data_IF_198380203322
#
_entry.id   IF_198380203322
#
_cell.length_a   1.000
_cell.length_b   1.000
_cell.length_c   1.000
_cell.angle_alpha   90.00
_cell.angle_beta   90.00
_cell.angle_gamma   90.00
#
_symmetry.space_group_name_H-M   'P 1'
#
loop_
_entity.id
_entity.type
_entity.pdbx_description
1 polymer ?
#
# COMPACT_ATOMS: atom_id res chain seq x y z
N UNK A 1 0.26 -14.25 -41.27
CA UNK A 1 -0.80 -13.64 -39.79
C UNK A 1 0.21 -12.76 -38.89
N UNK A 2 -0.09 -11.76 -38.40
CA UNK A 2 0.40 -10.71 -37.34
C UNK A 2 0.44 -11.58 -36.15
N UNK A 3 1.51 -11.50 -35.00
CA UNK A 3 1.58 -12.16 -33.84
C UNK A 3 0.21 -12.14 -33.22
N UNK A 4 -0.87 -10.54 -33.31
CA UNK A 4 -1.86 -10.56 -32.39
C UNK A 4 -2.45 -11.28 -32.73
N UNK A 5 -2.99 -11.60 -33.94
CA UNK A 5 -3.70 -12.83 -34.54
C UNK A 5 -3.60 -14.17 -33.96
N UNK A 6 -2.52 -14.44 -33.94
CA UNK A 6 -1.91 -15.85 -33.24
C UNK A 6 -2.34 -15.51 -31.91
N UNK A 7 -2.02 -14.51 -31.14
CA UNK A 7 -2.29 -14.42 -30.00
C UNK A 7 -4.18 -14.96 -29.69
N UNK A 8 -4.58 -13.92 -30.57
CA UNK A 8 -6.30 -14.15 -30.62
C UNK A 8 -6.89 -15.71 -30.61
N UNK A 9 -6.48 -16.40 -31.90
CA UNK A 9 -6.19 -17.56 -32.14
C UNK A 9 -6.67 -19.16 -31.06
N UNK A 10 -5.11 -18.49 -30.64
CA UNK A 10 -4.75 -19.66 -29.25
C UNK A 10 -5.97 -19.22 -28.23
N UNK A 11 -6.28 -17.77 -27.55
CA UNK A 11 -7.27 -17.31 -26.76
C UNK A 11 -8.50 -18.22 -26.94
N UNK A 12 -9.04 -18.03 -28.02
CA UNK A 12 -10.53 -18.38 -28.65
C UNK A 12 -10.56 -19.54 -28.47
N UNK A 13 -8.94 -20.68 -28.52
CA UNK A 13 -9.63 -21.73 -28.03
C UNK A 13 -9.90 -22.16 -26.90
N UNK A 14 -10.00 -21.24 -25.88
CA UNK A 14 -10.18 -21.89 -24.13
C UNK A 14 -9.85 -22.82 -23.50
N UNK A 15 -8.55 -22.79 -24.36
CA UNK A 15 -6.92 -23.84 -23.54
C UNK A 15 -6.30 -23.15 -22.83
N UNK A 16 -5.59 -21.96 -23.61
CA UNK A 16 -4.44 -21.43 -23.78
C UNK A 16 -4.67 -19.47 -23.08
N UNK A 17 -4.10 -19.51 -22.13
CA UNK A 17 -4.18 -17.86 -21.73
C UNK A 17 -2.88 -17.34 -21.69
N UNK A 18 -2.43 -16.35 -22.63
CA UNK A 18 -1.18 -16.07 -22.99
C UNK A 18 -1.32 -14.42 -21.70
N UNK A 19 -0.09 -14.31 -21.40
CA UNK A 19 0.16 -13.30 -20.45
C UNK A 19 1.44 -12.33 -21.25
N UNK A 20 1.29 -11.43 -21.05
CA UNK A 20 2.00 -10.00 -21.44
C UNK A 20 3.35 -10.09 -20.69
N UNK A 21 4.35 -9.56 -21.13
CA UNK A 21 5.76 -8.95 -20.24
C UNK A 21 4.91 -7.80 -20.17
N UNK A 22 4.95 -7.26 -18.55
CA UNK A 22 4.74 -6.13 -18.55
C UNK A 22 6.38 -5.14 -18.91
N UNK A 23 6.06 -4.05 -19.67
CA UNK A 23 7.48 -3.17 -19.56
C UNK A 23 7.33 -2.56 -18.67
N UNK A 24 8.59 -2.75 -17.74
CA UNK A 24 8.60 -1.78 -16.27
C UNK A 24 9.86 -1.10 -16.24
N UNK A 25 10.60 -0.47 -17.89
CA UNK A 25 11.53 0.29 -18.35
C UNK A 25 10.91 1.61 -18.05
N UNK A 26 11.42 2.75 -17.64
CA UNK A 26 10.74 3.58 -17.19
C UNK A 26 11.40 4.81 -17.99
N UNK A 27 13.03 4.27 -18.48
CA UNK A 27 13.93 5.14 -19.04
C UNK A 27 13.20 6.04 -19.98
N UNK A 28 12.16 5.60 -20.71
CA UNK A 28 11.64 6.36 -21.90
C UNK A 28 10.24 7.36 -21.38
N UNK A 29 9.84 7.39 -20.18
CA UNK A 29 9.45 8.00 -19.46
C UNK A 29 9.59 9.79 -19.10
N UNK A 30 8.86 10.66 -19.27
CA UNK A 30 9.24 12.00 -19.55
C UNK A 30 9.71 12.06 -18.08
N UNK A 31 10.94 12.46 -17.32
CA UNK A 31 10.89 13.12 -16.11
C UNK A 31 9.59 14.03 -15.93
N UNK A 32 9.21 14.08 -14.26
CA UNK A 32 8.24 14.43 -14.01
C UNK A 32 8.11 16.08 -14.01
N UNK A 33 7.77 16.76 -14.59
CA UNK A 33 8.12 18.31 -14.61
C UNK A 33 7.01 18.30 -13.16
N UNK A 34 7.33 19.18 -12.68
CA UNK A 34 6.32 19.93 -11.49
C UNK A 34 5.38 20.05 -11.55
N UNK A 35 5.34 20.79 -12.66
CA UNK A 35 3.62 21.49 -13.50
C UNK A 35 3.07 20.06 -13.53
N UNK A 36 1.62 20.08 -13.22
CA UNK A 36 0.75 19.48 -13.68
C UNK A 36 0.45 20.43 -15.32
N UNK A 37 0.56 19.80 -16.09
CA UNK A 37 0.18 20.42 -17.72
C UNK A 37 -0.81 21.49 -17.07
N UNK A 38 -0.94 22.62 -17.76
CA UNK A 38 -2.02 23.51 -17.62
C UNK A 38 -2.88 23.33 -18.58
N UNK A 39 -4.00 22.36 -18.22
CA UNK A 39 -4.97 21.98 -19.09
C UNK A 39 -6.00 20.65 -18.78
N UNK A 40 -5.22 19.86 -17.89
CA UNK A 40 -6.14 19.04 -17.23
C UNK A 40 -6.77 19.47 -15.92
N UNK A 41 -7.93 20.23 -15.81
CA UNK A 41 -8.24 20.62 -14.58
C UNK A 41 -9.00 19.02 -13.65
N UNK A 42 -8.55 19.70 -12.76
CA UNK A 42 -9.08 18.51 -11.48
C UNK A 42 -8.18 16.98 -11.78
N UNK A 43 -6.69 17.06 -12.63
CA UNK A 43 -6.03 16.35 -12.19
C UNK A 43 -5.06 16.09 -10.63
N UNK A 44 -4.35 14.94 -10.27
CA UNK A 44 -3.96 15.09 -8.94
C UNK A 44 -2.70 13.85 -8.97
N UNK A 45 -1.82 14.21 -8.36
CA UNK A 45 -0.54 13.48 -8.32
C UNK A 45 -0.72 12.56 -7.59
N UNK A 46 -0.59 10.81 -7.66
CA UNK A 46 -0.25 9.95 -6.71
C UNK A 46 1.08 9.39 -6.99
N UNK A 47 1.25 8.96 -5.29
CA UNK A 47 2.74 7.80 -5.98
C UNK A 47 2.76 6.69 -5.35
N UNK A 48 3.29 5.68 -6.28
CA UNK A 48 3.10 3.98 -5.23
C UNK A 48 4.74 4.06 -4.89
N UNK A 49 4.67 3.97 -4.00
CA UNK A 49 6.01 3.43 -3.11
C UNK A 49 6.61 2.22 -2.45
N UNK A 50 7.35 1.70 -2.53
CA UNK A 50 7.85 0.03 -2.75
C UNK A 50 9.32 0.17 -2.33
N UNK A 51 9.57 -0.43 -1.05
CA UNK A 51 11.23 -0.72 -0.82
C UNK A 51 11.37 -1.83 -0.42
N UNK A 52 12.43 -2.42 -0.87
CA UNK A 52 13.62 -3.64 -0.13
C UNK A 52 14.20 -2.90 0.92
N UNK A 53 14.27 -3.77 1.72
CA UNK A 53 14.89 -4.24 3.08
C UNK A 53 15.71 -4.92 3.80
N UNK A 54 16.66 -4.62 4.22
CA UNK A 54 17.08 -5.74 5.40
C UNK A 54 16.32 -7.07 6.45
N UNK A 55 15.30 -6.05 6.17
CA UNK A 55 14.57 -7.38 7.25
C UNK A 55 12.70 -6.90 7.68
N UNK A 56 12.16 -7.39 8.62
CA UNK A 56 10.68 -6.92 8.27
C UNK A 56 10.50 -6.06 9.71
N UNK A 57 11.33 -5.84 10.07
CA UNK A 57 11.34 -5.17 11.55
C UNK A 57 11.71 -3.54 11.27
N UNK A 58 11.02 -2.58 11.36
CA UNK A 58 11.71 -1.25 10.96
C UNK A 58 12.12 -0.59 12.31
N UNK A 59 12.32 -1.10 13.04
CA UNK A 59 13.13 -0.85 14.51
C UNK A 59 14.40 -1.41 14.23
N UNK A 60 14.76 -2.61 13.37
CA UNK A 60 15.92 -3.09 12.88
C UNK A 60 16.52 -3.66 12.14
N UNK A 61 15.59 -3.09 10.95
CA UNK A 61 15.95 -3.32 9.76
C UNK A 61 16.05 -2.04 8.76
N UNK A 62 16.64 -2.11 8.10
CA UNK A 62 17.33 -0.62 6.78
C UNK A 62 16.71 -1.58 5.41
N UNK A 63 16.15 0.14 5.07
CA UNK A 63 15.73 0.66 3.72
C UNK A 63 17.18 0.24 2.43
N UNK A 64 16.79 -0.88 2.23
CA UNK A 64 18.31 -0.72 0.57
C UNK A 64 17.95 -0.64 -1.04
N UNK A 65 16.86 -0.56 -0.96
CA UNK A 65 16.07 0.01 -2.07
C UNK A 65 14.54 0.81 -1.90
N UNK A 66 14.92 2.07 -2.54
CA UNK A 66 13.50 3.10 -2.47
C UNK A 66 13.32 3.02 -3.67
N UNK A 67 12.14 3.09 -4.28
CA UNK A 67 11.36 3.40 -5.02
C UNK A 67 10.08 4.11 -4.97
N UNK A 68 9.94 4.68 -5.74
CA UNK A 68 8.18 5.66 -5.84
C UNK A 68 7.74 5.76 -6.96
N UNK A 69 7.21 5.13 -7.90
CA UNK A 69 6.60 5.07 -8.99
C UNK A 69 5.15 6.65 -8.88
N UNK A 70 5.61 7.68 -9.85
CA UNK A 70 4.26 8.91 -9.86
C UNK A 70 3.40 9.00 -10.63
N UNK A 71 2.12 8.66 -10.44
CA UNK A 71 1.24 8.47 -11.10
C UNK A 71 0.04 9.94 -11.58
N UNK A 72 -0.64 10.46 -12.76
CA UNK A 72 -1.77 11.11 -12.82
C UNK A 72 -2.72 10.55 -12.66
N UNK A 73 -3.95 11.43 -11.94
CA UNK A 73 -5.39 10.63 -12.14
C UNK A 73 -6.33 11.55 -11.54
N UNK A 74 -7.40 11.30 -12.46
CA UNK A 74 -8.42 11.63 -11.99
C UNK A 74 -9.39 11.38 -10.71
N UNK A 75 -10.79 12.62 -10.66
CA UNK A 75 -11.35 12.14 -9.14
C UNK A 75 -12.10 11.01 -9.57
N UNK A 76 -12.52 10.34 -10.31
CA UNK A 76 -12.95 9.15 -10.75
C UNK A 76 -11.97 7.80 -10.36
N UNK A 77 -10.51 8.09 -10.14
CA UNK A 77 -9.76 7.00 -9.96
C UNK A 77 -9.11 6.77 -11.29
N UNK A 78 -9.51 7.18 -12.69
CA UNK A 78 -8.91 6.86 -13.48
C UNK A 78 -6.99 7.01 -13.63
N UNK A 79 -6.04 6.24 -14.03
CA UNK A 79 -4.68 6.73 -14.12
C UNK A 79 -4.51 7.15 -15.33
N UNK A 80 -4.10 8.01 -15.81
CA UNK A 80 -3.81 9.00 -17.00
C UNK A 80 -2.75 8.84 -17.24
N UNK A 81 -1.48 9.11 -16.65
CA UNK A 81 -0.28 8.74 -17.14
C UNK A 81 0.56 8.37 -15.90
N UNK A 82 1.62 7.39 -16.08
CA UNK A 82 2.80 6.87 -14.96
C UNK A 82 3.87 7.88 -15.49
N UNK A 83 4.95 8.84 -14.70
CA UNK A 83 5.94 9.16 -14.68
C UNK A 83 7.08 9.00 -14.60
N UNK A 84 8.32 9.18 -14.53
CA UNK A 84 9.04 8.78 -14.24
C UNK A 84 9.80 8.48 -13.11
N UNK A 85 9.75 7.27 -12.63
CA UNK A 85 10.27 6.91 -10.51
C UNK A 85 11.76 7.76 -9.99
N UNK A 86 11.24 7.65 -8.70
CA UNK A 86 12.17 8.22 -7.94
C UNK A 86 12.88 6.39 -7.50
N UNK A 87 14.18 6.13 -7.96
CA UNK A 87 14.53 5.46 -7.80
C UNK A 87 16.00 5.23 -6.74
N UNK A 88 16.31 4.68 -5.86
CA UNK A 88 17.75 5.12 -5.23
C UNK A 88 17.92 3.48 -4.36
N UNK A 89 19.33 3.19 -4.33
CA UNK A 89 19.73 1.96 -3.63
C UNK A 89 20.68 3.13 -2.44
N UNK A 90 20.22 2.06 -0.97
CA UNK A 90 20.98 2.95 -0.08
C UNK A 90 22.34 1.56 0.84
N UNK A 91 23.39 2.03 1.07
CA UNK A 91 24.18 1.17 1.86
C UNK A 91 23.21 1.16 3.37
N UNK A 92 23.11 -0.19 4.09
CA UNK A 92 22.37 -0.14 4.91
C UNK A 92 23.70 -0.55 6.21
N UNK A 93 23.61 -0.24 7.73
CA UNK A 93 24.92 -0.78 8.15
C UNK A 93 25.43 -1.08 8.67
N UNK A 94 24.80 -2.62 8.05
CA UNK A 94 25.29 -4.12 8.70
C UNK A 94 25.16 -4.51 7.47
N UNK A 95 25.77 -5.52 6.89
CA UNK A 95 25.63 -6.62 5.99
C UNK A 95 23.97 -7.02 5.59
N UNK A 96 23.70 -7.30 3.85
CA UNK A 96 22.80 -7.48 3.66
C UNK A 96 22.63 -9.27 3.71
N UNK A 97 21.50 -9.68 4.82
CA UNK A 97 21.19 -11.03 5.09
C UNK A 97 21.35 -11.71 4.04
N UNK A 98 21.85 -12.83 3.76
CA UNK A 98 22.21 -13.95 2.12
C UNK A 98 20.54 -14.30 1.89
N UNK A 99 19.67 -14.39 2.79
CA UNK A 99 18.30 -14.75 2.00
C UNK A 99 17.73 -13.48 1.51
N UNK A 100 18.32 -12.10 2.15
CA UNK A 100 17.39 -11.04 1.07
C UNK A 100 18.03 -10.63 0.25
N UNK A 101 19.53 -10.75 -0.35
CA UNK A 101 20.16 -10.55 -1.49
C UNK A 101 19.69 -11.94 -2.14
N UNK A 102 18.97 -13.32 -1.81
CA UNK A 102 18.53 -14.68 -2.63
C UNK A 102 17.31 -13.86 -3.16
N UNK A 103 16.34 -13.30 -2.48
CA UNK A 103 15.28 -12.74 -2.87
C UNK A 103 15.01 -11.16 -3.44
N UNK A 104 16.08 -10.51 -3.25
CA UNK A 104 16.03 -9.15 -3.60
C UNK A 104 16.98 -9.05 -5.26
N UNK A 105 17.70 -10.11 -4.73
CA UNK A 105 18.95 -10.08 -6.12
C UNK A 105 20.07 -8.69 -5.65
N UNK A 106 19.58 -8.15 -4.54
CA UNK A 106 20.78 -6.97 -3.95
C UNK A 106 21.24 -6.83 -3.39
N UNK A 107 23.05 -7.28 -3.09
CA UNK A 107 24.05 -7.58 -2.56
C UNK A 107 24.53 -6.17 -2.16
N UNK A 108 25.66 -6.50 -0.99
CA UNK A 108 26.37 -5.58 -0.26
C UNK A 108 27.50 -4.70 -1.45
N UNK A 109 27.58 -5.26 -2.69
CA UNK A 109 28.65 -4.64 -3.32
C UNK A 109 28.15 -3.65 -4.07
N UNK A 110 26.50 -3.62 -4.66
CA UNK A 110 25.47 -3.21 -5.45
C UNK A 110 24.72 -1.68 -4.47
N UNK A 111 25.22 -1.80 -3.28
CA UNK A 111 24.87 -0.96 -2.28
C UNK A 111 25.82 -0.07 -1.68
N UNK A 112 26.86 -0.33 -2.15
CA UNK A 112 28.09 -0.40 -1.29
C UNK A 112 28.42 1.63 -1.83
N UNK A 113 28.58 2.28 -0.92
CA UNK A 113 28.22 4.30 -0.68
C UNK A 113 27.25 4.78 -1.49
N UNK A 114 26.24 4.22 -1.72
CA UNK A 114 24.92 4.47 -1.85
C UNK A 114 24.32 5.27 -0.37
N UNK A 115 23.74 6.11 -1.53
CA UNK A 115 23.16 6.92 0.00
C UNK A 115 21.53 7.96 -0.72
N UNK A 116 20.52 7.56 0.12
CA UNK A 116 19.36 8.49 -0.40
C UNK A 116 19.66 9.89 0.20
N UNK A 117 19.46 10.77 -0.79
CA UNK A 117 19.47 12.68 -0.63
C UNK A 117 18.22 12.86 0.10
N UNK A 118 18.05 13.21 1.83
CA UNK A 118 17.13 13.24 2.19
C UNK A 118 16.20 14.57 1.43
N UNK A 119 16.82 15.74 1.17
CA UNK A 119 16.43 17.13 0.75
C UNK A 119 16.01 16.25 -0.87
N UNK A 120 16.51 16.06 -1.45
CA UNK A 120 16.01 15.22 -3.54
C UNK A 120 14.52 14.64 -3.19
N UNK A 121 14.56 13.60 -1.84
CA UNK A 121 13.40 12.88 -1.57
C UNK A 121 12.34 13.41 -1.55
N UNK A 122 12.56 14.60 -0.41
CA UNK A 122 11.54 14.87 -0.16
C UNK A 122 11.02 16.43 -0.37
N UNK A 123 11.54 17.09 -1.66
CA UNK A 123 11.70 17.60 -2.76
C UNK A 123 10.55 16.94 -3.52
N UNK A 124 10.88 15.55 -4.06
CA UNK A 124 10.22 15.23 -4.68
C UNK A 124 8.71 14.45 -4.56
N UNK A 125 8.69 14.34 -2.97
CA UNK A 125 7.36 13.66 -2.15
C UNK A 125 6.36 15.10 -2.45
N UNK A 126 6.90 15.82 -2.31
CA UNK A 126 5.99 17.34 -2.17
C UNK A 126 4.65 17.62 -2.27
N UNK A 127 4.68 16.99 -3.79
CA UNK A 127 3.54 17.59 -4.41
C UNK A 127 2.50 16.07 -4.56
N UNK A 128 3.00 15.08 -4.27
CA UNK A 128 2.03 13.80 -4.03
C UNK A 128 1.00 14.12 -2.99
N UNK A 129 -0.20 14.07 -3.20
CA UNK A 129 -1.16 14.18 -3.00
C UNK A 129 -2.00 12.51 -2.09
N UNK A 130 -1.37 12.05 -2.63
CA UNK A 130 -1.74 10.20 -2.14
C UNK A 130 -0.46 9.51 -2.13
N UNK A 131 0.24 8.90 -1.51
CA UNK A 131 0.73 7.57 -1.32
C UNK A 131 0.47 6.48 -1.17
N UNK A 132 0.38 5.72 -2.32
CA UNK A 132 0.05 4.35 -2.46
C UNK A 132 1.23 3.16 -1.94
N UNK A 133 0.63 2.29 -1.40
CA UNK A 133 1.83 1.00 -1.44
C UNK A 133 1.19 -0.32 -1.55
N UNK A 134 1.44 -1.55 -1.77
CA UNK A 134 0.83 -2.70 -2.13
C UNK A 134 0.48 -3.55 -0.73
N UNK A 135 1.50 -2.81 0.09
CA UNK A 135 1.62 -3.17 1.67
C UNK A 135 1.49 -2.11 3.06
N UNK A 136 1.31 -0.93 2.88
CA UNK A 136 1.16 0.37 3.06
C UNK A 136 1.97 -0.05 4.39
N UNK A 137 1.24 -1.39 5.63
CA UNK A 137 1.63 -1.14 7.01
C UNK A 137 3.45 -1.78 7.20
N UNK A 138 3.40 -2.02 6.09
CA UNK A 138 4.98 -2.18 6.32
C UNK A 138 5.71 -0.64 5.21
N UNK A 139 5.51 -0.32 4.65
CA UNK A 139 6.62 0.52 3.39
C UNK A 139 6.37 1.59 4.14
N UNK A 140 5.43 1.91 4.66
CA UNK A 140 5.55 3.35 5.43
C UNK A 140 5.82 3.95 6.70
N UNK A 141 6.39 2.49 7.24
CA UNK A 141 6.78 2.73 8.75
C UNK A 141 8.26 2.41 8.26
N UNK A 142 8.66 2.20 7.30
CA UNK A 142 10.42 2.25 6.86
C UNK A 142 10.58 3.33 6.47
N UNK A 143 9.11 4.17 5.70
CA UNK A 143 9.57 5.44 4.88
C UNK A 143 8.91 6.57 5.49
N UNK A 144 8.37 6.33 6.91
CA UNK A 144 8.76 7.44 8.05
C UNK A 144 9.88 7.57 8.51
N UNK A 145 10.86 6.43 8.91
CA UNK A 145 11.79 6.19 9.57
C UNK A 145 12.76 6.81 8.86
N UNK A 146 12.89 6.71 7.67
CA UNK A 146 13.80 7.07 6.65
C UNK A 146 13.98 9.38 6.30
N UNK A 147 12.32 9.57 6.34
CA UNK A 147 12.20 11.04 6.15
C UNK A 147 10.38 11.75 6.99
N UNK A 148 10.13 12.00 7.98
CA UNK A 148 9.20 12.25 8.62
C UNK A 148 8.27 13.11 7.60
N UNK A 149 9.00 13.57 6.30
CA UNK A 149 7.49 14.15 5.36
C UNK A 149 6.70 13.64 4.82
N UNK A 150 6.66 12.20 4.65
CA UNK A 150 5.72 10.81 4.75
C UNK A 150 4.95 11.15 5.44
N UNK A 151 5.31 11.55 6.55
CA UNK A 151 4.19 11.56 7.75
C UNK A 151 2.96 12.98 7.22
N UNK A 152 3.15 13.61 6.41
CA UNK A 152 2.07 14.98 5.88
C UNK A 152 0.94 13.87 4.63
N UNK A 153 1.31 13.35 3.90
CA UNK A 153 0.84 12.74 2.98
C UNK A 153 0.08 11.70 3.29
N UNK A 154 -0.91 11.77 2.85
CA UNK A 154 -2.43 10.62 2.54
C UNK A 154 -1.51 9.70 2.42
N UNK A 155 -2.00 8.33 2.87
CA UNK A 155 -1.88 6.72 2.65
C UNK A 155 -2.79 6.23 2.28
N UNK A 156 -2.76 5.13 0.94
CA UNK A 156 -4.01 4.01 0.98
C UNK A 156 -2.91 2.50 0.65
N UNK A 157 -3.62 1.54 0.98
CA UNK A 157 -3.13 -0.37 0.63
C UNK A 157 -3.89 -0.62 -0.11
N UNK A 158 -3.64 -1.02 -1.30
CA UNK A 158 -3.59 -1.95 -2.36
C UNK A 158 -4.64 -3.28 -1.76
N UNK A 159 -3.72 -4.19 -0.79
CA UNK A 159 -3.86 -5.30 -0.39
C UNK A 159 -5.16 -5.16 0.59
N UNK A 160 -5.37 -4.33 1.35
CA UNK A 160 -6.07 -4.14 2.28
C UNK A 160 -7.17 -3.41 2.10
N UNK A 161 -7.01 -2.29 1.06
CA UNK A 161 -8.53 -1.49 0.77
C UNK A 161 -9.24 -1.46 -0.62
N UNK A 162 -8.56 -2.37 -1.08
CA UNK A 162 -9.12 -2.85 -2.32
C UNK A 162 -10.12 -4.02 -2.18
N UNK A 163 -11.43 -4.69 -2.42
CA UNK A 163 -11.87 -5.48 -1.84
C UNK A 163 -12.12 -6.55 -3.33
N UNK A 164 -10.80 -7.14 -3.00
CA UNK A 164 -10.43 -8.29 -4.19
C UNK A 164 -11.21 -9.52 -4.05
N UNK A 165 -11.77 -9.75 -2.59
CA UNK A 165 -12.59 -10.82 -2.47
C UNK A 165 -13.33 -10.63 -2.98
N UNK A 166 -14.38 -9.86 -2.90
CA UNK A 166 -15.46 -9.27 -3.19
C UNK A 166 -15.52 -9.15 -5.10
N UNK A 167 -13.93 -8.91 -5.82
CA UNK A 167 -14.11 -8.55 -6.98
C UNK A 167 -14.04 -10.18 -7.72
N UNK A 168 -14.12 -10.90 -7.02
CA UNK A 168 -13.67 -12.62 -7.60
C UNK A 168 -12.13 -13.06 -7.55
N UNK A 169 -10.94 -12.32 -6.74
CA UNK A 169 -9.60 -12.62 -6.75
C UNK A 169 -9.90 -13.28 -5.38
N UNK A 170 -9.12 -14.73 -5.79
CA UNK A 170 -8.82 -15.38 -4.84
C UNK A 170 -7.60 -15.30 -3.39
N UNK A 171 -6.41 -14.64 -4.22
CA UNK A 171 -5.15 -13.90 -3.53
C UNK A 171 -4.99 -12.01 -3.83
N UNK A 172 -4.27 -11.71 -2.43
CA UNK A 172 -3.86 -10.00 -2.95
C UNK A 172 -2.64 -10.06 -3.50
N UNK A 173 -2.06 -11.34 -3.25
CA UNK A 173 -0.51 -11.06 -3.80
C UNK A 173 -0.12 -10.85 -5.05
N UNK A 174 1.06 -9.70 -4.95
CA UNK A 174 0.60 -8.86 -6.65
C UNK A 174 1.01 -9.73 -7.93
N UNK A 175 2.27 -11.01 -7.54
CA UNK A 175 2.26 -11.69 -8.77
C UNK A 175 0.77 -12.66 -9.04
N UNK A 176 0.13 -13.21 -7.75
CA UNK A 176 -0.98 -13.37 -8.59
C UNK A 176 -2.43 -12.42 -9.35
N UNK A 177 -2.26 -11.43 -8.52
CA UNK A 177 -2.84 -10.17 -9.37
C UNK A 177 -2.57 -10.12 -10.60
N UNK A 178 -1.41 -9.76 -10.74
CA UNK A 178 -0.63 -9.85 -11.87
C UNK A 178 -0.65 -10.59 -13.34
N UNK A 179 -1.11 -11.62 -12.69
CA UNK A 179 -1.26 -13.06 -13.86
C UNK A 179 -2.73 -13.28 -14.03
N UNK A 180 -3.61 -12.78 -13.17
CA UNK A 180 -4.90 -12.96 -13.51
C UNK A 180 -5.52 -10.96 -14.09
N UNK A 181 -4.78 -10.46 -14.57
CA UNK A 181 -4.76 -8.82 -15.13
C UNK A 181 -4.16 -9.20 -16.36
N UNK A 182 -3.64 -10.52 -16.82
CA UNK A 182 -2.85 -10.96 -17.95
C UNK A 182 -1.52 -10.69 -18.70
N UNK A 183 -0.86 -10.19 -17.50
CA UNK A 183 0.56 -9.67 -17.68
C UNK A 183 1.64 -10.52 -16.65
N UNK A 184 2.26 -10.44 -16.58
CA UNK A 184 4.22 -11.48 -15.56
C UNK A 184 5.12 -9.83 -15.73
N UNK A 185 5.96 -9.78 -14.73
CA UNK A 185 7.20 -9.01 -14.87
C UNK A 185 8.06 -10.01 -13.74
N UNK A 186 9.09 -8.72 -13.49
CA UNK A 186 10.19 -9.81 -12.05
C UNK A 186 10.04 -9.07 -11.50
N UNK A 187 9.65 -9.41 -10.31
CA UNK A 187 9.23 -9.18 -9.30
C UNK A 187 10.28 -8.98 -7.86
N UNK A 188 10.99 -8.49 -6.66
CA UNK A 188 11.49 -8.23 -5.73
C UNK A 188 12.72 -7.12 -6.08
N UNK A 189 12.27 -6.78 -7.10
CA UNK A 189 12.66 -4.96 -7.26
C UNK A 189 11.68 -3.95 -7.32
N UNK A 190 11.90 -2.78 -6.19
CA UNK A 190 11.04 -2.35 -5.35
C UNK A 190 9.92 -1.26 -7.05
N UNK A 191 11.12 -0.45 -8.12
CA UNK A 191 10.64 -0.05 -9.19
C UNK A 191 9.80 -1.18 -10.10
N UNK A 192 10.12 -2.15 -10.18
CA UNK A 192 9.29 -3.21 -10.93
C UNK A 192 7.85 -3.69 -10.64
N UNK A 193 8.01 -3.91 -8.95
CA UNK A 193 7.01 -3.78 -7.76
C UNK A 193 5.81 -2.20 -8.33
N UNK A 194 6.51 -1.46 -7.96
CA UNK A 194 6.19 -0.47 -8.03
C UNK A 194 4.94 -0.01 -9.43
N UNK A 195 5.52 -0.41 -10.84
CA UNK A 195 4.96 -0.17 -11.99
C UNK A 195 3.75 -1.11 -11.80
N UNK A 196 4.28 -2.16 -11.69
CA UNK A 196 3.32 -3.34 -11.80
C UNK A 196 1.75 -3.40 -10.76
N UNK A 197 1.98 -2.73 -9.41
CA UNK A 197 0.89 -1.78 -8.66
C UNK A 197 0.29 -0.78 -9.76
N UNK A 198 0.83 -0.09 -9.87
CA UNK A 198 -0.18 0.82 -10.52
C UNK A 198 -0.40 0.09 -11.79
N UNK A 199 -0.21 -0.79 -12.48
CA UNK A 199 -0.58 -1.21 -13.73
C UNK A 199 -2.17 -1.46 -13.08
N UNK A 200 -2.11 -2.51 -11.60
CA UNK A 200 -3.20 -3.14 -11.39
C UNK A 200 -4.52 -1.97 -10.87
N UNK A 201 -3.82 -0.90 -10.33
CA UNK A 201 -4.24 0.36 -9.42
C UNK A 201 -5.36 0.95 -10.65
N UNK A 202 -4.93 0.84 -12.06
CA UNK A 202 -5.85 1.66 -13.26
C UNK A 202 -6.65 0.61 -13.62
N UNK A 203 -6.37 -0.66 -13.49
CA UNK A 203 -7.63 -1.46 -14.32
C UNK A 203 -8.85 -1.59 -13.81
N UNK A 204 -9.86 -1.84 -14.55
CA UNK A 204 -11.53 -1.90 -13.78
C UNK A 204 -11.68 -3.32 -13.22
N UNK A 205 -12.10 -3.74 -11.85
CA UNK A 205 -12.25 -4.97 -11.65
C UNK A 205 -13.48 -5.32 -11.89
N UNK A 206 -13.57 -6.49 -12.15
CA UNK A 206 -14.53 -7.65 -13.32
C UNK A 206 -16.17 -7.21 -12.65
N UNK A 207 -16.18 -7.21 -11.24
CA UNK A 207 -17.30 -7.47 -10.71
C UNK A 207 -17.69 -5.57 -10.66
N UNK A 208 -17.36 -5.11 -10.20
CA UNK A 208 -18.05 -3.77 -10.23
C UNK A 208 -17.26 -2.55 -11.55
N UNK A 209 -16.48 -3.18 -11.97
CA UNK A 209 -16.22 -2.37 -12.94
C UNK A 209 -15.51 -0.73 -12.79
N UNK A 210 -14.93 -0.64 -11.61
CA UNK A 210 -14.50 0.40 -10.92
C UNK A 210 -12.73 -0.02 -10.81
N UNK A 211 -11.93 1.05 -11.42
CA UNK A 211 -11.01 1.09 -11.02
C UNK A 211 -10.22 0.88 -9.40
N UNK A 212 -9.31 0.04 -9.25
CA UNK A 212 -9.07 -0.46 -8.37
C UNK A 212 -8.40 0.65 -7.39
N UNK A 213 -7.59 1.69 -8.17
CA UNK A 213 -7.35 3.26 -7.34
C UNK A 213 -8.51 4.22 -6.75
N UNK A 214 -10.16 3.60 -7.74
CA UNK A 214 -11.27 4.65 -7.00
C UNK A 214 -11.48 4.18 -5.61
N UNK A 215 -11.37 2.47 -4.95
CA UNK A 215 -11.36 2.06 -3.91
C UNK A 215 -10.49 2.78 -3.11
N UNK A 216 -9.19 2.77 -2.98
CA UNK A 216 -8.35 3.54 -2.60
C UNK A 216 -8.86 5.48 -2.05
N UNK A 217 -8.95 5.55 -3.37
CA UNK A 217 -9.18 7.38 -3.18
C UNK A 217 -10.46 7.62 -2.05
N UNK A 218 -11.73 6.68 -2.09
CA UNK A 218 -12.58 6.16 -1.12
C UNK A 218 -12.39 6.48 0.31
N UNK A 219 -11.50 5.16 0.40
CA UNK A 219 -10.87 4.76 1.21
C UNK A 219 -9.97 5.99 2.38
N UNK A 220 -8.98 6.36 0.93
CA UNK A 220 -8.29 7.49 1.88
C UNK A 220 -9.64 9.14 1.99
N UNK A 221 -10.47 9.01 1.71
CA UNK A 221 -11.57 9.84 2.14
C UNK A 221 -11.85 9.68 3.40
N UNK A 222 -11.94 8.13 4.18
CA UNK A 222 -12.93 8.24 4.97
C UNK A 222 -12.10 8.51 6.13
N UNK A 223 -12.72 8.55 6.83
CA UNK A 223 -11.88 8.43 8.33
C UNK A 223 -12.90 7.49 9.44
N UNK A 224 -11.86 6.86 10.17
CA UNK A 224 -12.39 5.87 10.68
C UNK A 224 -11.65 5.77 12.34
N UNK A 225 -12.61 5.21 13.21
CA UNK A 225 -12.47 5.79 14.91
C UNK A 225 -11.75 3.94 14.85
N UNK A 226 -10.39 4.30 15.92
CA UNK A 226 -9.94 2.95 16.43
C UNK A 226 -10.44 3.24 17.99
N UNK A 227 -11.21 2.36 18.01
CA UNK A 227 -12.10 2.10 19.10
C UNK A 227 -11.21 1.29 20.03
N UNK A 228 -10.39 0.86 21.17
CA UNK A 228 -9.56 -0.08 22.27
C UNK A 228 -10.80 -0.47 23.27
N UNK A 229 -10.25 -1.37 23.71
CA UNK A 229 -11.24 -2.20 24.59
C UNK A 229 -10.18 -2.87 25.97
N UNK A 230 -9.40 -2.23 26.48
CA UNK A 230 -8.73 -2.45 27.88
C UNK A 230 -9.65 -3.16 28.67
N UNK A 231 -8.68 -3.83 29.82
CA UNK A 231 -8.96 -4.49 30.67
C UNK A 231 -10.52 -5.35 30.55
N UNK A 232 -10.71 -6.22 29.14
CA UNK A 232 -12.28 -7.03 28.96
C UNK A 232 -11.96 -8.26 29.19
N UNK A 233 -12.85 -8.23 30.33
CA UNK A 233 -12.96 -9.94 30.91
C UNK A 233 -12.78 -11.03 29.47
N UNK A 234 -11.66 -11.98 29.90
CA UNK A 234 -10.94 -13.11 29.53
C UNK A 234 -12.23 -13.87 28.91
N UNK A 235 -13.44 -14.39 29.12
CA UNK A 235 -14.85 -14.58 28.63
C UNK A 235 -15.06 -14.24 27.49
N UNK A 236 -15.18 -12.98 27.31
CA UNK A 236 -15.63 -12.17 26.50
C UNK A 236 -14.94 -12.23 24.93
N UNK A 237 -13.70 -12.39 25.04
CA UNK A 237 -12.12 -12.82 23.62
C UNK A 237 -13.35 -12.94 22.02
N UNK A 238 -13.95 -14.13 22.90
CA UNK A 238 -14.92 -14.75 21.19
C UNK A 238 -15.55 -13.64 20.66
N UNK A 239 -16.86 -13.02 21.81
CA UNK A 239 -16.89 -11.91 21.22
C UNK A 239 -16.49 -10.72 20.29
N UNK A 240 -15.34 -10.50 20.56
CA UNK A 240 -14.70 -9.60 20.60
C UNK A 240 -13.39 -9.94 18.87
N UNK A 241 -13.82 -11.29 19.20
CA UNK A 241 -12.89 -11.72 18.03
C UNK A 241 -14.01 -12.14 16.72
N UNK A 242 -14.97 -12.40 16.90
CA UNK A 242 -16.19 -12.75 15.80
C UNK A 242 -16.43 -11.02 15.42
N UNK A 243 -16.30 -10.20 15.89
CA UNK A 243 -16.41 -9.03 15.61
C UNK A 243 -15.88 -7.96 14.76
N UNK A 244 -14.57 -8.80 14.80
CA UNK A 244 -13.52 -8.42 14.05
C UNK A 244 -12.37 -7.29 14.88
N UNK A 245 -12.56 -7.62 16.12
CA UNK A 245 -11.11 -6.94 17.24
C UNK A 245 -10.18 -7.94 17.17
N UNK A 246 -8.82 -7.16 17.25
CA UNK A 246 -7.48 -7.75 17.49
C UNK A 246 -6.52 -7.29 18.66
N UNK A 247 -6.22 -8.30 19.00
CA UNK A 247 -5.71 -7.97 20.26
C UNK A 247 -4.26 -7.36 20.09
N UNK A 248 -3.74 -6.38 20.80
CA UNK A 248 -2.42 -6.01 21.07
C UNK A 248 -1.94 -6.44 22.46
N UNK A 249 -0.75 -6.98 22.20
CA UNK A 249 0.10 -7.17 23.51
C UNK A 249 0.75 -6.27 24.07
N UNK A 250 0.93 -5.25 23.39
CA UNK A 250 1.36 -3.85 23.11
C UNK A 250 3.78 -4.32 23.61
N UNK A 251 3.67 -5.11 22.92
CA UNK A 251 5.04 -5.42 22.02
C UNK A 251 5.69 -4.61 21.28
N UNK A 252 5.07 -3.67 20.65
CA UNK A 252 5.22 -2.26 19.46
C UNK A 252 5.10 -1.43 20.16
N UNK A 253 4.52 -1.02 21.51
CA UNK A 253 4.56 0.06 22.48
C UNK A 253 3.22 0.61 22.36
N UNK A 254 2.40 0.02 21.71
CA UNK A 254 1.03 0.27 21.38
C UNK A 254 0.11 -0.13 23.19
N UNK A 255 -1.10 0.23 23.45
CA UNK A 255 -1.98 -0.14 24.80
C UNK A 255 -2.01 -1.60 24.83
N UNK A 256 -1.91 -2.16 25.18
CA UNK A 256 -2.64 -3.79 25.65
C UNK A 256 -3.89 -3.46 25.34
N UNK A 257 -4.40 -4.03 24.62
CA UNK A 257 -6.03 -3.85 24.32
C UNK A 257 -6.61 -4.64 23.05
N UNK A 258 -7.62 -4.83 23.31
CA UNK A 258 -8.61 -5.30 22.33
C UNK A 258 -8.47 -3.93 21.55
N UNK A 259 -8.40 -4.26 19.72
CA UNK A 259 -8.98 -2.87 19.50
C UNK A 259 -9.81 -2.94 18.01
N UNK A 260 -10.62 -1.98 17.14
CA UNK A 260 -11.19 -2.43 15.96
C UNK A 260 -10.84 -1.01 15.48
N UNK A 261 -10.43 -0.83 14.09
CA UNK A 261 -11.05 0.51 13.35
C UNK A 261 -12.40 0.30 12.88
N UNK A 262 -13.46 1.13 12.95
CA UNK A 262 -14.70 0.75 12.27
C UNK A 262 -15.05 2.37 11.47
N UNK A 263 -15.81 2.71 10.62
CA UNK A 263 -16.11 3.71 9.90
C UNK A 263 -16.83 4.59 11.01
N UNK A 264 -16.59 6.32 10.96
CA UNK A 264 -16.93 7.17 11.66
C UNK A 264 -18.47 6.93 12.16
N UNK A 265 -19.13 6.75 10.99
CA UNK A 265 -20.64 6.40 11.14
C UNK A 265 -21.66 5.34 12.29
N UNK A 266 -20.30 4.57 12.22
CA UNK A 266 -21.09 3.28 13.53
C UNK A 266 -20.01 3.02 14.17
N UNK A 267 -19.41 4.88 14.60
CA UNK A 267 -18.99 4.43 16.41
C UNK A 267 -19.76 4.10 17.38
N UNK A 268 -20.97 4.85 17.27
CA UNK A 268 -21.97 5.38 18.02
C UNK A 268 -22.53 3.69 18.22
N UNK A 269 -22.63 2.57 17.48
CA UNK A 269 -23.40 1.30 17.47
C UNK A 269 -22.27 0.51 17.86
N UNK A 270 -20.90 0.97 17.69
CA UNK A 270 -19.64 0.08 18.27
C UNK A 270 -19.59 -0.12 19.81
N UNK A 271 -19.69 1.88 20.25
CA UNK A 271 -19.80 2.03 21.71
C UNK A 271 -20.77 1.21 22.33
N UNK A 272 -22.09 1.28 22.03
CA UNK A 272 -22.81 0.42 22.42
C UNK A 272 -23.42 -0.99 22.68
N UNK A 273 -22.33 -1.34 21.57
CA UNK A 273 -21.73 -2.99 21.56
C UNK A 273 -20.99 -2.94 22.99
N UNK A 274 -19.82 -2.51 23.02
CA UNK A 274 -19.01 -2.66 24.39
C UNK A 274 -19.46 -2.48 25.43
N UNK A 275 -19.94 -1.62 25.38
CA UNK A 275 -20.95 -1.34 27.22
C UNK A 275 -21.79 -2.37 27.23
N UNK A 276 -22.93 -2.25 26.34
CA UNK A 276 -23.63 -3.77 26.71
C UNK A 276 -23.32 -5.18 26.83
N UNK A 277 -22.21 -5.78 25.91
CA UNK A 277 -22.38 -6.75 25.63
C UNK A 277 -20.70 -7.48 26.42
N UNK A 278 -19.78 -6.35 26.49
CA UNK A 278 -18.43 -6.22 27.14
C UNK A 278 -18.65 -5.81 28.90
N UNK A 279 -18.59 -5.44 28.90
CA UNK A 279 -18.51 -4.51 29.90
C UNK A 279 -19.57 -4.39 31.06
N UNK A 280 -20.98 -4.25 29.95
CA UNK A 280 -22.11 -4.44 31.43
C UNK A 280 -22.35 -3.38 32.53
N UNK A 281 -21.48 -2.00 31.74
CA UNK A 281 -22.12 -0.90 32.79
C UNK A 281 -21.40 0.16 31.69
N UNK A 282 -21.65 1.58 31.79
CA UNK A 282 -21.17 2.64 31.14
C UNK A 282 -19.71 2.42 31.73
N UNK A 283 -18.96 3.09 30.85
CA UNK A 283 -17.24 3.23 30.98
C UNK A 283 -16.84 4.14 29.68
N UNK A 284 -15.96 4.95 29.79
CA UNK A 284 -14.64 5.35 29.12
C UNK A 284 -14.38 4.44 28.21
N UNK A 285 -14.41 4.97 27.36
CA UNK A 285 -13.80 3.94 25.92
C UNK A 285 -12.80 4.63 25.05
N UNK A 286 -11.56 4.42 25.17
CA UNK A 286 -10.36 5.22 24.35
C UNK A 286 -10.85 5.14 22.98
N UNK A 287 -10.67 6.12 22.14
CA UNK A 287 -11.09 5.98 21.20
C UNK A 287 -9.68 7.21 20.09
N UNK A 288 -9.75 6.97 19.06
CA UNK A 288 -8.76 7.62 18.23
C UNK A 288 -9.09 7.78 16.72
N UNK A 289 -9.42 9.24 16.48
CA UNK A 289 -9.49 9.37 14.74
C UNK A 289 -8.41 9.09 14.58
N UNK A 290 -8.75 8.38 12.65
CA UNK A 290 -7.71 7.39 12.20
C UNK A 290 -8.08 8.21 10.68
N UNK A 291 -7.26 9.03 10.28
CA UNK A 291 -7.00 9.86 8.47
C UNK A 291 -6.15 9.31 8.09
N UNK A 292 -6.39 9.33 6.59
CA UNK A 292 -5.37 8.71 5.58
C UNK A 292 -3.65 9.02 6.02
N UNK A 293 -4.08 9.86 6.92
CA UNK A 293 -2.76 10.40 6.94
C UNK A 293 -1.84 9.81 8.55
N UNK A 294 -2.61 8.89 8.93
CA UNK A 294 -2.51 8.34 10.54
C UNK A 294 -2.21 6.61 9.92
N UNK A 295 -3.42 6.36 8.93
CA UNK A 295 -3.42 4.97 8.72
C UNK A 295 -1.91 4.34 8.39
N UNK A 296 -1.43 3.14 9.00
CA UNK A 296 -0.07 2.28 8.51
C UNK A 296 0.79 2.85 9.04
N UNK A 297 0.84 4.01 9.74
CA UNK A 297 1.67 4.91 10.21
C UNK A 297 2.04 4.07 11.76
N UNK A 298 3.06 4.02 12.82
CA UNK A 298 3.71 3.36 14.06
C UNK A 298 2.74 4.29 14.87
N UNK A 299 2.73 6.08 14.32
CA UNK A 299 1.74 6.96 15.13
C UNK A 299 -0.02 6.12 15.09
N UNK A 300 -0.36 5.91 14.48
CA UNK A 300 -2.14 5.23 14.69
C UNK A 300 -1.84 4.13 15.75
N UNK A 301 -0.73 3.76 16.17
CA UNK A 301 -0.62 2.28 17.60
C UNK A 301 -0.75 3.04 18.52
#
# INVERSE_FOLDING_TARGET
>A
MQLEDMVAAIEASGQYRILRRLNTDCSQLRPRDLFIEPGLIGTKLGGLLDCETTGTDPRTSEIIELAIVPFSYDGDGNILAIHQPYHRLREPSHPIPEAITQLTGIDDAMVAGQVIDLDELEAFIRPIELCTAHKASFDRKFAEGLSPAFASIAWACSVTQVPWREEGFESRALGYLSLKSGFYFDGHRATDDGVATVEILGRRLPRSGRTALSFLLEAAAQVTARVRAPNTPYERKDLLKARGYRWSDGSDGSPKAWWIDVPENRLNEELAFLKAEIYHRECNIPIRMITARDRFSVRAD
#
